data_IF_384381840111
#
_entry.id   IF_384381840111
#
_cell.length_a   1.000
_cell.length_b   1.000
_cell.length_c   1.000
_cell.angle_alpha   90.00
_cell.angle_beta   90.00
_cell.angle_gamma   90.00
#
_symmetry.space_group_name_H-M   'P 1'
#
loop_
_entity.id
_entity.type
_entity.pdbx_description
1 polymer ?
#
# COMPACT_ATOMS: atom_id res chain seq x y z
N UNK A 1 66.82 20.87 -41.75
CA UNK A 1 66.39 21.80 -40.70
C UNK A 1 64.68 21.28 -40.61
N UNK A 2 64.82 21.39 -39.76
CA UNK A 2 63.50 21.02 -38.79
C UNK A 2 61.85 20.81 -39.98
N UNK A 3 61.56 19.64 -38.77
CA UNK A 3 60.28 19.30 -38.08
C UNK A 3 58.70 20.19 -38.74
N UNK A 4 58.14 19.84 -38.53
CA UNK A 4 57.37 19.52 -37.38
C UNK A 4 56.24 18.13 -37.85
N UNK A 5 55.99 17.00 -37.64
CA UNK A 5 54.88 16.53 -38.04
C UNK A 5 53.35 17.06 -36.62
N UNK A 6 52.95 18.11 -36.71
CA UNK A 6 51.62 18.94 -35.85
C UNK A 6 50.40 17.52 -36.09
N UNK A 7 50.16 16.77 -36.00
CA UNK A 7 49.12 15.80 -35.75
C UNK A 7 48.35 15.10 -34.14
N UNK A 8 49.14 14.83 -33.26
CA UNK A 8 48.82 14.40 -31.84
C UNK A 8 47.60 15.12 -31.24
N UNK A 9 47.58 16.12 -31.22
CA UNK A 9 46.55 16.78 -30.43
C UNK A 9 45.43 17.27 -30.88
N UNK A 10 44.81 17.46 -32.00
CA UNK A 10 43.37 16.83 -31.95
C UNK A 10 42.31 15.98 -32.19
N UNK A 11 43.37 14.91 -32.23
CA UNK A 11 42.66 13.46 -31.89
C UNK A 11 42.44 13.43 -30.73
N UNK A 12 43.55 13.65 -29.72
CA UNK A 12 42.92 13.67 -28.21
C UNK A 12 42.09 14.53 -27.42
N UNK A 13 41.88 15.77 -28.05
CA UNK A 13 40.84 16.68 -27.56
C UNK A 13 39.55 15.90 -28.59
N UNK A 14 39.15 15.18 -28.90
CA UNK A 14 37.81 14.74 -29.68
C UNK A 14 37.30 13.38 -28.62
N UNK A 15 38.80 12.76 -28.70
CA UNK A 15 38.28 11.39 -27.62
C UNK A 15 38.02 12.05 -26.14
N UNK A 16 38.26 12.89 -25.81
CA UNK A 16 38.58 13.15 -24.39
C UNK A 16 37.14 13.86 -23.96
N UNK A 17 36.87 14.71 -24.95
CA UNK A 17 35.29 15.28 -25.22
C UNK A 17 34.00 14.29 -24.92
N UNK A 18 34.33 13.13 -25.91
CA UNK A 18 33.14 11.55 -25.94
C UNK A 18 33.27 10.96 -24.71
N UNK A 19 34.56 11.19 -24.18
CA UNK A 19 34.87 10.34 -23.07
C UNK A 19 34.11 10.93 -21.75
N UNK A 20 34.48 11.91 -21.51
CA UNK A 20 33.38 13.20 -20.68
C UNK A 20 31.64 13.30 -21.04
N UNK A 21 31.69 13.10 -22.00
CA UNK A 21 30.13 13.12 -21.99
C UNK A 21 29.94 11.70 -21.76
N UNK A 22 30.15 10.74 -22.29
CA UNK A 22 29.64 9.13 -21.63
C UNK A 22 29.98 9.50 -20.08
N UNK A 23 30.63 9.82 -19.63
CA UNK A 23 30.83 9.77 -18.09
C UNK A 23 29.88 10.64 -17.46
N UNK A 24 29.53 11.71 -17.82
CA UNK A 24 28.47 12.33 -17.37
C UNK A 24 26.92 11.82 -17.97
N UNK A 25 27.00 11.23 -18.90
CA UNK A 25 25.66 10.74 -18.82
C UNK A 25 25.72 9.37 -18.41
N UNK A 26 26.22 8.58 -17.84
CA UNK A 26 26.26 7.50 -16.68
C UNK A 26 26.10 7.97 -15.75
N UNK A 27 26.15 9.21 -15.40
CA UNK A 27 26.46 9.80 -13.72
C UNK A 27 25.21 10.62 -13.87
N UNK A 28 24.09 10.90 -14.63
CA UNK A 28 22.85 11.26 -14.75
C UNK A 28 22.04 9.84 -15.03
N UNK A 29 22.24 8.96 -15.40
CA UNK A 29 21.46 7.37 -15.38
C UNK A 29 21.14 7.17 -13.92
N UNK A 30 22.80 7.15 -13.45
CA UNK A 30 22.33 6.90 -12.04
C UNK A 30 21.90 7.49 -11.49
N UNK A 31 21.92 8.95 -11.16
CA UNK A 31 20.85 9.81 -10.04
C UNK A 31 19.44 9.29 -11.20
N UNK A 32 18.92 9.45 -12.19
CA UNK A 32 17.66 8.98 -12.33
C UNK A 32 17.32 7.56 -11.28
N UNK A 33 17.89 6.68 -11.55
CA UNK A 33 17.59 5.24 -11.20
C UNK A 33 17.79 5.35 -9.77
N UNK A 34 18.80 5.89 -8.80
CA UNK A 34 18.79 5.80 -7.79
C UNK A 34 17.23 7.29 -7.04
N UNK A 35 16.85 8.34 -7.56
CA UNK A 35 15.35 8.63 -7.56
C UNK A 35 14.42 8.20 -7.61
N UNK A 36 14.62 7.49 -8.89
CA UNK A 36 13.59 6.10 -9.15
C UNK A 36 13.21 5.28 -7.79
N UNK A 37 14.02 4.62 -7.69
CA UNK A 37 14.07 3.97 -6.26
C UNK A 37 13.89 4.71 -4.75
N UNK A 38 14.21 6.00 -4.81
CA UNK A 38 13.82 6.32 -3.24
C UNK A 38 12.45 6.35 -3.91
N UNK A 39 11.68 7.30 -4.79
CA UNK A 39 10.18 7.63 -5.11
C UNK A 39 9.28 6.10 -4.45
N UNK A 40 9.90 5.19 -5.47
CA UNK A 40 9.18 3.88 -5.34
C UNK A 40 9.00 3.25 -3.72
N UNK A 41 9.75 3.74 -3.35
CA UNK A 41 10.17 2.97 -1.80
C UNK A 41 9.35 3.98 -0.90
N UNK A 42 9.20 5.20 -0.99
CA UNK A 42 8.37 6.00 -0.31
C UNK A 42 7.22 5.63 -0.42
N UNK A 43 6.54 5.93 -1.80
CA UNK A 43 5.27 5.48 -2.25
C UNK A 43 4.39 3.95 -1.52
N UNK A 44 5.33 3.07 -1.59
CA UNK A 44 5.18 1.66 -0.92
C UNK A 44 5.08 1.84 0.70
N UNK A 45 5.54 2.56 1.05
CA UNK A 45 5.66 2.88 2.95
C UNK A 45 4.33 3.25 3.13
N UNK A 46 3.69 4.52 2.24
CA UNK A 46 2.40 5.10 1.81
C UNK A 46 1.36 4.00 2.47
N UNK A 47 0.98 3.12 1.46
CA UNK A 47 -0.31 2.19 1.25
C UNK A 47 -0.23 1.00 2.32
N UNK A 48 0.97 1.13 3.69
CA UNK A 48 0.90 0.11 4.49
C UNK A 48 0.29 0.71 5.44
N UNK A 49 -0.23 1.71 5.76
CA UNK A 49 -1.15 2.64 6.64
C UNK A 49 -2.82 3.25 6.49
N UNK A 50 -2.93 3.05 4.86
CA UNK A 50 -4.21 3.14 4.90
C UNK A 50 -5.12 2.46 5.76
N UNK A 51 -6.51 2.57 5.27
CA UNK A 51 -7.91 2.32 6.37
C UNK A 51 -8.12 1.28 5.50
N UNK A 52 -8.90 0.65 5.59
CA UNK A 52 -9.33 -0.92 4.82
C UNK A 52 -10.48 -0.84 4.98
N UNK A 53 -11.68 -0.21 3.91
CA UNK A 53 -12.58 0.12 3.98
C UNK A 53 -13.90 -1.41 2.74
N UNK A 54 -14.44 -2.10 3.71
CA UNK A 54 -15.25 -3.19 2.91
C UNK A 54 -17.12 -3.05 3.36
N UNK A 55 -17.57 -3.51 2.12
CA UNK A 55 -19.16 -3.04 1.78
C UNK A 55 -19.61 -4.18 1.51
N UNK A 56 -20.50 -4.85 2.57
CA UNK A 56 -21.19 -6.24 2.09
C UNK A 56 -21.83 -6.21 3.26
N UNK A 57 -22.63 -8.03 3.08
CA UNK A 57 -23.69 -8.49 3.99
C UNK A 57 -22.62 -9.24 4.87
N UNK A 58 -23.28 -9.01 6.16
CA UNK A 58 -22.90 -9.62 7.16
C UNK A 58 -22.78 -11.24 7.54
N UNK A 59 -22.21 -12.15 7.04
CA UNK A 59 -22.00 -13.87 7.01
C UNK A 59 -21.64 -14.26 8.42
N UNK A 60 -20.91 -14.03 9.48
CA UNK A 60 -20.82 -14.17 10.60
C UNK A 60 -20.89 -13.66 11.73
N UNK A 61 -21.13 -13.75 12.54
CA UNK A 61 -21.11 -12.42 13.98
C UNK A 61 -21.02 -13.47 15.41
N UNK A 62 -19.81 -13.04 15.76
CA UNK A 62 -19.42 -14.08 17.24
C UNK A 62 -19.40 -12.96 18.44
N UNK A 63 -20.21 -13.22 18.76
CA UNK A 63 -20.32 -12.41 20.11
C UNK A 63 -19.46 -12.68 21.47
N UNK A 64 -19.16 -11.25 22.01
CA UNK A 64 -18.36 -11.25 22.84
C UNK A 64 -19.61 -11.51 24.25
N UNK A 65 -20.07 -10.53 24.38
CA UNK A 65 -20.98 -10.28 25.09
C UNK A 65 -22.55 -9.87 24.31
N UNK A 66 -23.53 -9.08 25.32
CA UNK A 66 -24.97 -8.63 24.29
C UNK A 66 -24.80 -7.30 23.85
N UNK A 67 -23.44 -6.30 24.09
CA UNK A 67 -23.21 -5.19 23.76
C UNK A 67 -22.23 -5.38 22.65
N UNK A 68 -21.13 -6.13 22.81
CA UNK A 68 -19.99 -6.18 21.84
C UNK A 68 -19.59 -7.69 20.85
N UNK A 69 -19.56 -7.30 19.71
CA UNK A 69 -18.81 -8.53 19.04
C UNK A 69 -17.52 -8.60 19.34
N UNK A 70 -16.69 -9.49 19.23
CA UNK A 70 -15.54 -10.00 18.97
C UNK A 70 -14.84 -10.20 17.59
N UNK A 71 -15.86 -10.87 16.58
CA UNK A 71 -15.33 -11.03 15.27
C UNK A 71 -16.70 -11.17 14.76
N UNK A 72 -16.20 -10.41 13.36
CA UNK A 72 -17.29 -10.48 12.29
C UNK A 72 -17.13 -10.68 10.95
N UNK A 73 -18.13 -11.83 9.92
CA UNK A 73 -17.76 -11.77 9.04
C UNK A 73 -18.55 -11.05 7.77
N UNK A 74 -17.66 -10.70 6.36
CA UNK A 74 -18.72 -9.74 5.33
C UNK A 74 -17.92 -10.10 4.21
N UNK A 75 -19.19 -10.66 3.97
CA UNK A 75 -18.84 -11.15 1.96
C UNK A 75 -19.15 -9.97 1.12
N UNK A 76 -18.78 -9.49 0.01
CA UNK A 76 -18.52 -8.46 -0.62
C UNK A 76 -19.33 -8.44 -2.38
N UNK A 77 -19.96 -8.06 -2.48
CA UNK A 77 -21.03 -8.27 -3.86
C UNK A 77 -19.86 -9.23 -4.85
N UNK A 78 -18.84 -9.12 -4.49
CA UNK A 78 -17.64 -10.01 -5.52
C UNK A 78 -17.71 -11.23 -5.06
N UNK A 79 -18.29 -11.58 -3.95
CA UNK A 79 -18.42 -12.91 -3.22
C UNK A 79 -16.94 -12.83 -2.19
N UNK A 80 -15.57 -12.35 -2.44
CA UNK A 80 -14.74 -12.32 -1.10
C UNK A 80 -15.27 -11.90 0.22
N UNK A 81 -14.94 -12.87 0.92
CA UNK A 81 -15.11 -13.46 2.25
C UNK A 81 -14.46 -12.28 2.99
N UNK A 82 -14.36 -11.14 4.18
CA UNK A 82 -13.40 -10.44 4.73
C UNK A 82 -13.82 -11.12 6.16
N UNK A 83 -12.73 -11.17 7.16
CA UNK A 83 -13.02 -11.05 8.56
C UNK A 83 -12.25 -10.17 9.56
N UNK A 84 -12.99 -9.36 10.39
CA UNK A 84 -12.78 -8.58 11.02
C UNK A 84 -12.43 -9.10 12.94
N UNK A 85 -11.51 -8.96 13.20
CA UNK A 85 -11.56 -8.64 15.09
C UNK A 85 -12.19 -6.58 15.05
N UNK A 86 -13.43 -7.09 16.43
CA UNK A 86 -14.45 -5.74 16.65
C UNK A 86 -13.62 -5.38 17.47
N UNK A 87 -13.56 -3.51 17.20
CA UNK A 87 -12.88 -2.82 18.43
C UNK A 87 -13.87 -2.34 19.70
N UNK A 88 -13.90 -2.36 21.38
CA UNK A 88 -14.69 -2.33 21.97
C UNK A 88 -15.38 -0.66 21.69
N UNK A 89 -14.93 0.28 20.91
CA UNK A 89 -15.63 0.96 20.22
C UNK A 89 -16.79 1.02 19.65
N UNK A 90 -17.05 0.27 18.71
CA UNK A 90 -17.85 0.09 17.49
C UNK A 90 -19.23 0.26 18.18
N UNK A 91 -20.02 1.43 17.57
CA UNK A 91 -21.46 1.14 18.32
C UNK A 91 -22.27 0.50 17.75
N UNK A 92 -22.00 -0.33 17.28
CA UNK A 92 -23.09 -1.95 16.56
C UNK A 92 -23.16 -3.24 17.42
N UNK A 93 -24.00 -3.38 18.09
CA UNK A 93 -24.45 -4.79 18.39
C UNK A 93 -24.05 -5.62 18.01
N UNK A 94 -23.96 -6.74 18.41
CA UNK A 94 -24.48 -8.47 17.72
C UNK A 94 -25.82 -8.44 17.47
N UNK A 95 -26.00 -8.23 17.82
CA UNK A 95 -28.11 -8.14 17.66
C UNK A 95 -28.32 -7.32 16.69
N UNK A 96 -27.88 -5.93 16.15
CA UNK A 96 -27.87 -5.10 15.22
C UNK A 96 -27.29 -5.59 13.89
N UNK A 97 -25.74 -6.65 14.05
CA UNK A 97 -25.00 -6.93 13.13
C UNK A 97 -26.17 -8.04 12.71
N UNK A 98 -26.58 -8.89 13.69
CA UNK A 98 -27.53 -10.32 13.29
C UNK A 98 -28.86 -9.58 12.27
N UNK A 99 -29.60 -8.95 12.78
CA UNK A 99 -30.44 -7.81 11.80
C UNK A 99 -29.95 -7.86 10.09
N UNK A 100 -29.29 -7.07 10.06
CA UNK A 100 -28.62 -6.69 9.23
C UNK A 100 -28.32 -8.50 8.14
N UNK A 101 -27.26 -9.23 9.19
CA UNK A 101 -27.27 -10.49 8.66
C UNK A 101 -28.18 -11.73 8.21
N UNK A 102 -29.60 -11.09 9.03
CA UNK A 102 -30.80 -12.07 8.44
C UNK A 102 -31.76 -11.70 7.67
N UNK A 103 -31.71 -10.13 7.48
CA UNK A 103 -31.97 -9.68 5.70
C UNK A 103 -30.97 -9.40 4.54
N UNK A 104 -29.90 -9.74 5.09
CA UNK A 104 -28.74 -9.57 4.06
C UNK A 104 -28.69 -8.24 3.34
N UNK A 105 -28.82 -7.12 4.18
CA UNK A 105 -28.61 -5.93 4.20
C UNK A 105 -27.33 -5.28 4.19
N UNK A 106 -26.44 -4.25 3.85
CA UNK A 106 -25.35 -4.08 3.66
C UNK A 106 -24.88 -3.81 4.50
N UNK A 107 -23.88 -3.61 5.18
CA UNK A 107 -22.88 -2.84 6.01
C UNK A 107 -21.30 -1.92 4.79
N UNK A 108 -21.11 -1.19 5.76
CA UNK A 108 -19.37 0.00 5.71
C UNK A 108 -18.66 -0.85 6.66
N UNK A 109 -17.94 -1.76 7.09
CA UNK A 109 -16.30 -2.14 7.53
C UNK A 109 -15.80 -1.50 7.17
N UNK A 110 -15.28 -0.12 8.26
CA UNK A 110 -13.72 0.67 8.31
C UNK A 110 -12.97 0.17 9.10
N UNK A 111 -12.06 -0.35 8.73
CA UNK A 111 -10.59 -1.17 9.74
C UNK A 111 -9.61 -0.87 9.76
N UNK A 112 -8.99 -0.88 10.40
CA UNK A 112 -7.57 -0.57 10.64
C UNK A 112 -6.64 -2.29 10.49
N UNK A 113 -5.42 -1.73 9.53
CA UNK A 113 -4.46 -3.14 9.24
C UNK A 113 -4.23 -3.41 11.01
N UNK A 114 -3.80 -4.94 10.87
CA UNK A 114 -3.66 -5.72 12.02
C UNK A 114 -2.42 -5.17 12.53
N UNK A 115 -2.61 -5.06 14.12
CA UNK A 115 -1.17 -5.06 14.69
C UNK A 115 0.37 -5.79 14.35
N UNK A 116 1.36 -5.98 14.16
CA UNK A 116 2.54 -6.94 14.11
C UNK A 116 1.85 -7.97 15.48
N UNK A 117 1.55 -9.16 14.61
CA UNK A 117 1.14 -10.03 15.67
C UNK A 117 -0.10 -10.45 15.93
N UNK A 118 -0.97 -9.66 15.34
CA UNK A 118 -1.89 -9.65 14.85
C UNK A 118 -2.84 -10.40 13.40
N UNK A 119 -3.33 -11.48 13.55
CA UNK A 119 -4.02 -11.97 12.16
C UNK A 119 -4.85 -11.17 11.48
N UNK A 120 -6.08 -10.43 12.40
CA UNK A 120 -7.25 -10.00 11.62
C UNK A 120 -7.19 -8.36 11.76
N UNK A 121 -7.59 -7.95 10.58
CA UNK A 121 -7.57 -6.41 10.58
C UNK A 121 -9.03 -5.93 11.94
N UNK A 122 -8.65 -5.05 12.42
CA UNK A 122 -9.39 -4.65 13.56
C UNK A 122 -10.65 -3.74 13.09
N UNK A 123 -11.60 -3.91 12.70
CA UNK A 123 -13.07 -3.03 12.65
C UNK A 123 -13.56 -1.49 13.45
N UNK A 124 -12.92 -0.59 13.32
CA UNK A 124 -13.00 0.42 14.27
C UNK A 124 -14.76 0.94 14.25
N UNK A 125 -15.24 1.24 12.95
CA UNK A 125 -16.42 2.00 13.08
C UNK A 125 -17.29 0.48 11.60
N UNK A 126 -18.43 0.43 11.99
CA UNK A 126 -19.18 -0.35 11.15
C UNK A 126 -20.62 0.62 10.95
N UNK A 127 -21.36 1.11 9.43
CA UNK A 127 -22.54 1.51 9.28
C UNK A 127 -23.48 0.77 8.69
N UNK A 128 -24.34 1.13 8.36
CA UNK A 128 -25.44 0.47 7.53
C UNK A 128 -24.78 0.97 6.22
#
# INVERSE_FOLDING_TARGET
MASEVSAPKAHAAVSNARQARRRRLRWVAVALITTGIVVATSAALALCDQPIVVRGTVTRVDARDIGHASVIAVRTSEGQEWQFAVDDAVDMTPGHLREHMMFGELVTVTARPAAKGTELPIAVIITD
#
